data_IF_553076054530
#
_entry.id   IF_553076054530
#
_cell.length_a   1.000
_cell.length_b   1.000
_cell.length_c   1.000
_cell.angle_alpha   90.00
_cell.angle_beta   90.00
_cell.angle_gamma   90.00
#
_symmetry.space_group_name_H-M   'P 1'
#
loop_
_entity.id
_entity.type
_entity.pdbx_description
1 polymer ?
#
# COMPACT_ATOMS: atom_id res chain seq x y z
N UNK A 1 -17.44 -8.10 0.41
CA UNK A 1 -16.75 -7.10 1.10
C UNK A 1 -16.50 -6.91 2.36
N UNK A 2 -17.79 -7.06 2.98
CA UNK A 2 -18.14 -6.21 4.40
C UNK A 2 -17.84 -7.56 5.63
N UNK A 3 -17.20 -8.87 5.36
CA UNK A 3 -16.64 -9.63 5.83
C UNK A 3 -15.36 -9.18 6.35
N UNK A 4 -14.67 -8.83 5.85
CA UNK A 4 -13.48 -8.64 6.04
C UNK A 4 -13.01 -7.43 7.01
N UNK A 5 -13.96 -6.27 6.92
CA UNK A 5 -14.48 -5.59 8.06
C UNK A 5 -14.64 -6.08 9.63
N UNK A 6 -15.75 -7.18 8.84
CA UNK A 6 -16.87 -7.98 10.42
C UNK A 6 -15.75 -8.22 11.16
N UNK A 7 -14.40 -9.23 10.48
CA UNK A 7 -13.64 -10.17 11.18
C UNK A 7 -12.68 -9.37 11.98
N UNK A 8 -12.09 -8.73 10.95
CA UNK A 8 -10.55 -8.11 11.13
C UNK A 8 -10.44 -7.80 12.66
N UNK A 9 -11.59 -6.78 12.95
CA UNK A 9 -11.52 -6.31 14.58
C UNK A 9 -11.43 -7.48 15.45
N UNK A 10 -11.52 -8.74 15.35
CA UNK A 10 -11.40 -9.62 16.17
C UNK A 10 -9.79 -9.80 16.20
N UNK A 11 -8.97 -10.07 14.93
CA UNK A 11 -7.66 -9.85 15.37
C UNK A 11 -7.15 -8.79 16.44
N UNK A 12 -7.57 -7.69 16.46
CA UNK A 12 -6.93 -6.43 17.50
C UNK A 12 -7.39 -6.99 18.90
N UNK A 13 -8.57 -7.70 19.12
CA UNK A 13 -8.93 -8.34 20.37
C UNK A 13 -8.20 -9.28 20.94
N UNK A 14 -7.87 -10.08 19.87
CA UNK A 14 -7.37 -11.65 20.22
C UNK A 14 -5.54 -11.54 20.49
N UNK A 15 -5.73 -10.32 19.94
CA UNK A 15 -3.90 -9.84 20.41
C UNK A 15 -3.61 -8.78 20.83
N UNK A 16 -3.43 -8.65 21.74
CA UNK A 16 -3.18 -7.83 22.61
C UNK A 16 -2.02 -6.92 22.15
N UNK A 17 -1.28 -7.60 21.57
CA UNK A 17 0.19 -6.76 21.40
C UNK A 17 0.36 -6.20 19.90
N UNK A 18 -0.96 -6.30 19.00
CA UNK A 18 -1.04 -5.57 17.90
C UNK A 18 -1.19 -3.57 17.84
N UNK A 19 -0.15 -3.30 17.60
CA UNK A 19 0.11 -1.73 17.74
C UNK A 19 -0.81 -0.78 16.98
N UNK A 20 -0.77 -1.53 15.50
CA UNK A 20 -1.81 -0.73 14.44
C UNK A 20 -2.58 -1.91 13.31
N UNK A 21 -3.83 -2.05 13.20
CA UNK A 21 -4.24 -2.86 12.53
C UNK A 21 -5.48 -1.90 11.70
N UNK A 22 -5.15 -2.18 9.98
CA UNK A 22 -5.45 -1.53 8.85
C UNK A 22 -6.49 -1.94 7.96
N UNK A 23 -7.00 -2.03 7.31
CA UNK A 23 -8.12 -3.17 6.13
C UNK A 23 -7.79 -1.49 4.97
N UNK A 24 -7.56 -2.08 4.26
CA UNK A 24 -7.54 -1.65 2.74
C UNK A 24 -9.00 -2.10 1.81
N UNK A 25 -9.59 -1.45 1.39
CA UNK A 25 -10.99 -2.14 0.98
C UNK A 25 -10.52 -1.88 -0.98
N UNK A 26 -10.39 -2.47 -1.92
CA UNK A 26 -10.14 -2.26 -3.23
C UNK A 26 -10.87 -2.02 -3.66
N UNK A 27 -11.67 -0.64 -3.49
CA UNK A 27 -13.37 -0.30 -4.12
C UNK A 27 -13.42 1.13 -4.48
N UNK A 28 -12.34 2.05 -4.53
CA UNK A 28 -11.78 2.64 -5.53
C UNK A 28 -11.65 2.66 -6.93
N UNK A 29 -12.48 2.94 -8.11
CA UNK A 29 -12.29 3.38 -9.35
C UNK A 29 -11.86 4.54 -9.65
N UNK A 30 -10.41 4.55 -10.08
CA UNK A 30 -9.90 5.64 -10.31
C UNK A 30 -10.26 7.15 -11.58
N UNK A 31 -11.23 5.80 -11.99
CA UNK A 31 -12.13 7.04 -13.04
C UNK A 31 -11.23 7.60 -14.17
N UNK A 32 -11.97 8.43 -14.83
CA UNK A 32 -10.98 9.32 -16.04
C UNK A 32 -9.93 10.14 -15.06
N UNK A 33 -9.40 9.79 -14.49
CA UNK A 33 -7.74 10.79 -13.82
C UNK A 33 -7.08 11.18 -14.78
N UNK A 34 -6.39 12.12 -14.92
CA UNK A 34 -5.71 12.73 -15.62
C UNK A 34 -4.02 12.46 -16.06
N UNK A 35 -3.98 11.49 -14.79
CA UNK A 35 -2.51 10.78 -14.98
C UNK A 35 -2.85 9.30 -15.60
N UNK A 36 -3.63 8.85 -15.92
CA UNK A 36 -3.83 8.09 -16.69
C UNK A 36 -3.64 8.56 -18.10
N UNK A 37 -2.10 7.71 -18.42
CA UNK A 37 -1.23 7.99 -19.90
C UNK A 37 -2.19 8.60 -21.05
N UNK A 38 -2.34 9.52 -21.46
CA UNK A 38 -2.89 9.94 -22.90
C UNK A 38 -2.56 8.61 -24.03
N UNK A 39 -3.69 7.65 -24.72
CA UNK A 39 -2.76 6.87 -25.69
C UNK A 39 -2.56 5.65 -25.40
N UNK A 40 -2.77 5.28 -23.88
CA UNK A 40 -2.58 4.18 -23.24
C UNK A 40 -4.43 3.92 -23.41
N UNK A 41 -4.06 2.69 -24.20
CA UNK A 41 -5.95 2.07 -24.00
C UNK A 41 -6.22 1.84 -22.28
N UNK A 42 -7.35 2.32 -22.14
CA UNK A 42 -7.70 1.80 -20.81
C UNK A 42 -8.21 0.37 -21.23
N UNK A 43 -7.20 -0.24 -20.84
CA UNK A 43 -7.46 -1.69 -20.07
C UNK A 43 -8.42 -1.50 -18.96
N UNK A 44 -9.80 -1.61 -19.53
CA UNK A 44 -10.88 -2.02 -17.89
C UNK A 44 -10.03 -2.22 -17.13
N UNK A 45 -9.83 -1.96 -15.68
CA UNK A 45 -8.88 -2.21 -15.23
C UNK A 45 -9.59 -4.42 -14.58
N UNK A 46 -8.53 -4.09 -14.97
CA UNK A 46 -8.48 -6.45 -14.67
C UNK A 46 -9.05 -6.24 -13.32
N UNK A 47 -9.77 -6.84 -13.17
CA UNK A 47 -10.91 -7.36 -12.08
C UNK A 47 -9.72 -7.96 -10.49
N UNK A 48 -9.50 -6.10 -9.61
CA UNK A 48 -8.69 -6.04 -9.10
C UNK A 48 -8.39 -7.92 -8.64
N UNK A 49 -7.09 -8.15 -8.88
CA UNK A 49 -6.37 -9.92 -8.56
C UNK A 49 -6.44 -9.47 -6.64
N UNK A 50 -6.96 -8.60 -6.20
CA UNK A 50 -7.06 -8.34 -4.71
C UNK A 50 -8.15 -7.42 -4.79
N UNK A 51 -8.77 -8.06 -2.95
CA UNK A 51 -10.10 -7.16 -2.42
C UNK A 51 -9.94 -6.09 -1.65
N UNK A 52 -9.02 -6.69 -0.89
CA UNK A 52 -8.36 -5.89 0.16
C UNK A 52 -7.30 -6.12 0.53
N UNK A 53 -6.05 -5.08 1.52
CA UNK A 53 -5.52 -5.70 1.99
C UNK A 53 -4.97 -5.06 3.44
N UNK A 54 -4.78 -6.04 4.16
CA UNK A 54 -4.82 -5.74 5.84
C UNK A 54 -3.02 -5.90 5.89
N UNK A 55 -3.02 -4.34 7.32
CA UNK A 55 -1.93 -4.20 7.76
C UNK A 55 -2.12 -4.31 8.92
N UNK A 56 -0.56 -5.01 9.20
CA UNK A 56 -0.73 -5.40 10.95
C UNK A 56 0.77 -4.62 11.25
N UNK A 57 0.79 -4.02 12.29
CA UNK A 57 1.68 -3.43 12.88
C UNK A 57 2.05 -4.45 14.66
N UNK A 58 3.06 -4.92 14.69
CA UNK A 58 3.00 -5.35 16.18
C UNK A 58 4.96 -5.80 16.34
N UNK A 59 4.73 -6.16 17.82
CA UNK A 59 6.34 -7.23 17.58
C UNK A 59 6.42 -8.38 17.17
N UNK A 60 7.50 -8.35 17.08
CA UNK A 60 7.50 -9.72 16.05
C UNK A 60 7.20 -11.22 16.20
N UNK A 61 7.01 -11.72 17.87
CA UNK A 61 6.37 -12.18 18.25
C UNK A 61 4.57 -12.42 18.22
N UNK A 62 4.26 -10.78 18.36
CA UNK A 62 2.83 -10.98 17.93
C UNK A 62 2.06 -10.67 16.13
N UNK A 63 2.88 -10.21 15.39
CA UNK A 63 3.39 -10.20 14.14
C UNK A 63 2.98 -11.99 13.22
N UNK A 64 4.26 -12.81 14.03
CA UNK A 64 3.83 -14.32 13.75
C UNK A 64 2.22 -15.01 14.49
N UNK A 65 2.18 -14.57 15.52
CA UNK A 65 0.56 -15.04 15.86
C UNK A 65 -0.54 -14.13 15.12
N UNK A 66 -0.51 -13.27 14.10
CA UNK A 66 -1.46 -12.22 14.06
C UNK A 66 -1.68 -13.19 11.97
N UNK A 67 -0.59 -13.41 11.59
CA UNK A 67 -0.02 -13.93 10.60
C UNK A 67 -1.24 -15.40 10.58
N UNK A 68 -0.77 -16.32 11.51
CA UNK A 68 -1.32 -17.57 11.99
C UNK A 68 -3.02 -17.43 12.07
N UNK A 69 -3.57 -16.29 12.77
CA UNK A 69 -4.74 -16.32 12.97
C UNK A 69 -5.44 -15.59 11.73
N UNK A 70 -5.11 -14.75 11.10
CA UNK A 70 -5.28 -13.97 9.52
C UNK A 70 -5.39 -15.56 8.85
N UNK A 71 -4.55 -15.93 8.94
CA UNK A 71 -4.39 -17.59 7.81
C UNK A 71 -5.28 -18.80 8.37
N UNK A 72 -5.88 -18.84 9.66
CA UNK A 72 -7.06 -19.42 9.92
C UNK A 72 -8.12 -18.92 9.53
N UNK A 73 -8.67 -17.16 10.04
CA UNK A 73 -9.89 -17.13 9.22
C UNK A 73 -9.91 -17.02 8.29
N UNK A 74 -9.00 -16.57 7.65
CA UNK A 74 -9.30 -16.04 6.05
C UNK A 74 -9.22 -17.43 5.28
N UNK A 75 -8.76 -18.73 5.34
CA UNK A 75 -8.73 -19.78 4.52
C UNK A 75 -9.86 -20.64 4.52
N UNK A 76 -11.02 -20.30 5.71
CA UNK A 76 -12.13 -21.23 5.69
C UNK A 76 -12.96 -20.57 4.73
N UNK A 77 -13.07 -19.46 3.82
CA UNK A 77 -13.47 -18.49 3.34
C UNK A 77 -13.60 -18.78 1.53
N UNK A 78 -12.09 -20.01 1.05
CA UNK A 78 -12.10 -19.63 -0.46
C UNK A 78 -10.95 -18.35 -0.54
N UNK A 79 -10.94 -17.82 0.24
CA UNK A 79 -9.76 -16.53 -0.13
C UNK A 79 -8.39 -16.95 -0.12
N UNK A 80 -7.70 -16.75 -1.53
CA UNK A 80 -6.54 -16.55 -2.10
C UNK A 80 -5.78 -15.73 -1.15
N UNK A 81 -5.01 -15.84 -0.03
CA UNK A 81 -4.03 -15.18 1.17
C UNK A 81 -2.56 -15.19 0.54
N UNK A 82 -2.10 -13.63 0.72
CA UNK A 82 -1.00 -13.77 0.15
C UNK A 82 -0.27 -12.47 1.14
N UNK A 83 0.77 -13.11 1.70
CA UNK A 83 1.14 -12.75 3.60
C UNK A 83 2.64 -12.61 2.86
N UNK A 84 3.07 -10.93 3.48
CA UNK A 84 4.37 -10.32 3.08
C UNK A 84 4.58 -10.03 4.85
N UNK A 85 6.09 -10.10 5.25
CA UNK A 85 6.82 -9.08 6.29
C UNK A 85 7.26 -8.15 5.68
N UNK A 86 7.21 -7.05 5.94
CA UNK A 86 7.76 -5.45 5.60
C UNK A 86 8.51 -5.22 6.74
N UNK A 87 9.28 -4.37 6.26
CA UNK A 87 10.07 -3.04 7.12
C UNK A 87 9.67 -1.80 6.55
N UNK A 88 8.82 -0.57 7.18
CA UNK A 88 7.97 0.32 6.63
C UNK A 88 9.34 1.35 6.88
N UNK A 89 8.96 2.64 5.74
CA UNK A 89 10.01 3.27 5.37
C UNK A 89 9.60 4.70 5.29
N UNK A 90 8.73 5.42 6.10
CA UNK A 90 8.07 6.45 6.13
C UNK A 90 8.67 7.67 5.36
N UNK A 91 8.23 8.17 4.57
CA UNK A 91 9.15 9.46 4.04
C UNK A 91 7.95 10.70 4.26
N UNK A 92 6.85 10.69 4.52
CA UNK A 92 6.07 12.18 4.68
C UNK A 92 4.36 11.46 5.75
N UNK A 93 4.20 11.83 6.81
CA UNK A 93 3.03 11.54 7.30
C UNK A 93 2.32 13.07 7.88
N UNK A 94 1.84 13.40 7.02
CA UNK A 94 1.46 15.03 7.91
C UNK A 94 -0.16 14.60 8.44
N UNK A 95 -0.85 14.25 8.45
CA UNK A 95 -2.43 13.79 8.60
C UNK A 95 -1.92 12.46 9.68
N UNK A 96 -2.37 12.06 10.91
CA UNK A 96 -2.89 10.94 12.07
C UNK A 96 -3.62 10.28 11.57
N UNK A 97 -3.60 9.06 11.63
CA UNK A 97 -4.68 7.91 11.42
C UNK A 97 -5.67 7.81 12.83
N UNK A 98 -7.15 7.51 13.09
CA UNK A 98 -8.10 7.38 13.57
C UNK A 98 -8.28 6.39 13.93
N UNK A 99 -8.36 5.55 15.05
CA UNK A 99 -8.59 4.11 14.85
C UNK A 99 -10.50 3.96 15.44
N UNK A 100 -10.96 3.36 14.47
CA UNK A 100 -12.65 3.30 14.54
C UNK A 100 -13.36 4.43 13.33
N UNK A 101 -12.62 4.58 12.36
CA UNK A 101 -13.22 5.61 11.19
C UNK A 101 -12.27 4.72 9.77
N UNK A 102 -13.10 5.31 8.80
CA UNK A 102 -12.37 5.37 7.23
C UNK A 102 -11.88 6.24 7.65
N UNK A 103 -10.48 6.46 6.77
CA UNK A 103 -9.47 7.42 6.54
C UNK A 103 -10.35 8.75 5.50
N UNK A 104 -10.22 10.11 5.52
CA UNK A 104 -10.65 10.48 4.24
C UNK A 104 -9.65 10.22 3.24
N UNK A 105 -10.52 10.61 1.77
CA UNK A 105 -9.87 10.56 0.54
C UNK A 105 -9.57 9.28 0.06
N UNK A 106 -8.58 8.87 -0.63
CA UNK A 106 -7.54 7.77 -1.55
C UNK A 106 -6.64 7.20 -0.95
N UNK A 107 -6.26 5.84 -0.91
CA UNK A 107 -5.00 5.37 -0.63
C UNK A 107 -4.74 4.71 -1.77
N UNK A 108 -3.52 4.94 -2.44
CA UNK A 108 -3.27 4.49 -3.49
C UNK A 108 -2.34 3.50 -3.13
N UNK A 109 -2.00 2.59 -3.99
CA UNK A 109 -0.79 0.92 -2.58
C UNK A 109 -0.90 0.51 -4.62
N UNK A 110 1.03 0.26 -4.40
CA UNK A 110 1.48 -0.10 -5.40
C UNK A 110 2.22 -1.47 -5.00
N UNK A 111 2.32 -2.61 -4.98
CA UNK A 111 2.94 -3.99 -4.98
C UNK A 111 4.21 -3.95 -5.83
N UNK A 112 5.08 -3.89 -5.57
CA UNK A 112 6.63 -3.17 -6.29
C UNK A 112 7.11 -4.61 -6.97
N UNK A 113 7.43 -4.67 -8.24
CA UNK A 113 8.55 -5.84 -8.66
C UNK A 113 9.64 -5.11 -9.02
N UNK A 114 11.46 -5.02 -8.44
CA UNK A 114 12.37 -4.49 -9.19
C UNK A 114 12.97 -5.35 -10.75
N UNK A 115 13.82 -4.88 -10.89
CA UNK A 115 14.68 -5.47 -12.09
C UNK A 115 15.59 -6.45 -11.69
N UNK A 116 15.10 -7.57 -12.08
CA UNK A 116 16.34 -8.46 -11.61
C UNK A 116 17.27 -9.24 -11.72
N UNK A 117 18.09 -7.80 -12.42
CA UNK A 117 19.14 -7.90 -13.08
C UNK A 117 20.36 -6.78 -11.92
N UNK A 118 19.05 -6.08 -11.40
CA UNK A 118 19.69 -5.06 -10.25
C UNK A 118 19.86 -5.87 -8.64
N UNK A 119 21.94 -5.79 -8.55
CA UNK A 119 21.56 -5.77 -7.02
C UNK A 119 20.74 -4.84 -6.03
N UNK A 120 19.85 -6.15 -5.21
CA UNK A 120 19.23 -5.46 -4.05
C UNK A 120 19.90 -4.08 -3.51
N UNK A 121 21.10 -4.16 -3.33
CA UNK A 121 21.65 -2.87 -2.62
C UNK A 121 21.77 -1.27 -3.53
N UNK A 122 21.63 -1.84 -4.86
CA UNK A 122 21.61 -1.35 -5.57
C UNK A 122 19.90 -0.50 -5.97
N UNK A 123 19.24 -1.31 -6.30
CA UNK A 123 17.80 -0.86 -5.81
C UNK A 123 17.35 -0.11 -4.40
N UNK A 124 17.84 -0.52 -3.63
CA UNK A 124 17.48 -0.13 -2.04
C UNK A 124 18.10 1.59 -2.35
N UNK A 125 19.59 2.23 -2.95
CA UNK A 125 19.84 2.92 -3.34
C UNK A 125 19.07 3.97 -4.13
N UNK A 126 18.38 3.29 -5.37
CA UNK A 126 17.27 3.92 -6.39
C UNK A 126 16.30 4.47 -5.58
N UNK A 127 15.46 3.24 -4.95
CA UNK A 127 14.43 3.75 -4.22
C UNK A 127 14.69 5.02 -3.11
N UNK A 128 15.56 4.77 -2.67
CA UNK A 128 16.04 5.74 -1.30
C UNK A 128 16.47 7.15 -2.19
N UNK A 129 17.23 7.31 -3.01
CA UNK A 129 16.92 8.07 -3.49
C UNK A 129 15.48 9.58 -4.44
N UNK A 130 14.99 8.28 -5.20
CA UNK A 130 13.40 8.66 -5.44
C UNK A 130 12.52 9.59 -4.54
N UNK A 131 12.82 9.41 -3.57
CA UNK A 131 12.20 9.75 -1.99
C UNK A 131 11.93 11.29 -2.61
N UNK A 132 13.08 11.88 -2.58
CA UNK A 132 12.95 13.58 -2.60
C UNK A 132 12.90 14.18 -3.63
N UNK A 133 12.71 12.77 -4.85
CA UNK A 133 11.82 13.71 -5.98
C UNK A 133 10.49 13.32 -6.12
N UNK A 134 9.89 12.07 -5.41
CA UNK A 134 8.67 12.25 -4.90
C UNK A 134 8.03 12.73 -3.70
N UNK A 135 8.75 13.28 -2.87
CA UNK A 135 8.18 14.64 -2.07
C UNK A 135 8.04 15.62 -2.54
N UNK A 136 8.60 15.78 -3.64
CA UNK A 136 8.58 17.16 -4.12
C UNK A 136 7.34 17.02 -5.53
N UNK A 137 7.24 16.00 -6.17
CA UNK A 137 6.69 16.16 -7.17
C UNK A 137 4.69 15.48 -6.73
N UNK A 138 4.80 14.94 -5.76
CA UNK A 138 3.53 14.49 -5.45
C UNK A 138 2.96 15.24 -4.76
N UNK A 139 2.47 16.37 -4.76
CA UNK A 139 2.02 17.77 -3.80
C UNK A 139 0.76 17.64 -3.69
N UNK A 140 -0.25 16.74 -4.38
CA UNK A 140 -1.55 16.49 -3.29
C UNK A 140 -1.33 15.27 -2.11
N UNK A 141 -0.21 14.35 -2.11
CA UNK A 141 -0.32 13.52 -1.06
C UNK A 141 0.07 14.33 0.30
N UNK A 142 -0.56 13.53 1.45
CA UNK A 142 -0.33 13.50 3.18
C UNK A 142 0.47 12.64 3.48
N UNK A 143 0.11 11.47 2.97
CA UNK A 143 1.13 10.20 3.66
C UNK A 143 2.47 9.69 2.33
N UNK A 144 3.20 9.48 2.31
CA UNK A 144 4.14 8.78 1.75
C UNK A 144 4.74 7.67 2.51
N UNK A 145 4.22 6.28 2.68
CA UNK A 145 5.24 5.20 3.43
C UNK A 145 5.75 4.34 2.18
N UNK A 146 6.89 3.74 2.37
CA UNK A 146 7.25 3.06 1.39
C UNK A 146 7.34 1.48 2.56
N UNK A 147 7.33 0.29 2.20
CA UNK A 147 7.52 -0.86 2.90
C UNK A 147 8.83 -1.77 1.50
N UNK A 148 9.75 -2.40 2.39
CA UNK A 148 10.71 -3.30 1.66
C UNK A 148 10.33 -4.41 2.31
N UNK A 149 9.85 -5.27 1.42
CA UNK A 149 9.55 -6.89 1.67
C UNK A 149 10.65 -7.23 2.35
N UNK A 150 10.40 -7.88 3.26
CA UNK A 150 11.94 -8.81 4.07
C UNK A 150 11.87 -10.45 4.08
N UNK A 151 9.81 -10.65 3.97
CA UNK A 151 9.65 -12.22 3.96
C UNK A 151 8.78 -12.39 2.93
N UNK A 152 8.36 -13.24 2.20
CA UNK A 152 7.57 -13.97 2.14
C UNK A 152 6.65 -15.44 2.87
N UNK A 153 5.53 -15.04 3.68
CA UNK A 153 5.61 -15.72 4.60
C UNK A 153 4.43 -16.70 3.82
N UNK A 154 3.34 -16.81 3.15
CA UNK A 154 2.68 -17.42 2.33
C UNK A 154 3.39 -18.37 1.22
N UNK A 155 3.26 -19.68 1.10
CA UNK A 155 3.49 -20.54 0.01
C UNK A 155 3.13 -19.78 -1.38
N UNK A 156 3.32 -19.89 -2.81
CA UNK A 156 3.34 -19.48 -4.01
C UNK A 156 2.01 -18.27 -3.83
N UNK A 157 2.77 -17.17 -2.94
CA UNK A 157 2.46 -15.86 -2.99
C UNK A 157 3.07 -15.06 -4.34
N UNK A 158 2.44 -14.36 -5.01
CA UNK A 158 3.38 -13.69 -5.99
C UNK A 158 4.89 -12.55 -5.53
N UNK A 159 5.36 -12.60 -6.09
CA UNK A 159 6.66 -12.35 -6.17
C UNK A 159 6.39 -10.45 -5.74
N UNK A 160 6.40 -10.26 -4.75
CA UNK A 160 6.12 -8.45 -4.30
C UNK A 160 7.62 -8.44 -3.62
N UNK A 161 8.16 -7.24 -3.68
CA UNK A 161 9.84 -7.07 -3.19
C UNK A 161 9.86 -5.97 -2.57
N UNK A 162 8.93 -4.27 -2.47
CA UNK A 162 8.61 -3.89 -1.80
C UNK A 162 7.11 -3.22 -1.91
N UNK A 163 6.36 -2.62 -1.02
CA UNK A 163 5.26 -1.83 -1.69
C UNK A 163 5.54 -0.26 -1.04
N UNK A 164 4.50 0.64 -2.00
CA UNK A 164 4.37 1.77 -1.73
C UNK A 164 3.04 2.20 -1.67
N UNK A 165 2.99 3.22 -0.59
CA UNK A 165 1.50 3.79 -0.23
C UNK A 165 1.69 5.29 -0.82
N UNK A 166 0.65 6.31 -1.13
CA UNK A 166 0.58 7.39 -1.16
C UNK A 166 -0.84 7.56 -0.49
N UNK A 167 -1.14 8.22 0.32
CA UNK A 167 -2.72 9.19 0.65
C UNK A 167 -2.73 10.17 0.21
N UNK A 168 -4.04 10.23 -1.00
CA UNK A 168 -4.51 11.52 -0.91
C UNK A 168 -5.95 11.93 0.17
N UNK A 169 -5.97 13.68 0.70
CA UNK A 169 -7.05 13.56 1.32
C UNK A 169 -8.27 13.32 0.96
N UNK A 170 -8.48 13.85 -0.31
CA UNK A 170 -9.76 13.71 -1.11
C UNK A 170 -9.42 13.23 -2.91
N UNK A 171 -10.18 12.35 -3.25
CA UNK A 171 -10.26 11.50 -4.70
C UNK A 171 -10.37 13.39 -5.63
N UNK A 172 -10.58 14.32 -5.30
CA UNK A 172 -10.19 15.86 -5.78
C UNK A 172 -8.63 15.87 -5.92
N UNK A 173 -7.79 15.74 -4.66
CA UNK A 173 -6.27 16.16 -5.09
C UNK A 173 -5.65 14.65 -5.80
N UNK A 174 -6.14 13.47 -5.64
CA UNK A 174 -5.69 12.42 -6.34
C UNK A 174 -5.76 12.70 -7.80
N UNK A 175 -6.60 13.22 -8.44
CA UNK A 175 -7.25 13.48 -9.74
C UNK A 175 -6.11 14.94 -10.32
N UNK A 176 -5.80 15.62 -9.37
CA UNK A 176 -5.35 17.10 -9.72
C UNK A 176 -4.53 17.74 -9.59
N UNK A 177 -3.95 16.88 -8.24
CA UNK A 177 -2.51 17.05 -7.58
C UNK A 177 -1.32 16.26 -7.03
N UNK A 178 -1.81 15.10 -8.19
CA UNK A 178 -0.83 14.10 -7.78
C UNK A 178 0.45 14.24 -8.50
N UNK A 179 0.79 15.07 -9.55
CA UNK A 179 1.62 15.64 -9.93
C UNK A 179 1.95 17.20 -9.60
N UNK A 180 2.90 17.93 -9.67
CA UNK A 180 3.09 19.44 -9.41
C UNK A 180 3.05 19.62 -11.13
N UNK A 181 3.30 19.44 -11.63
CA UNK A 181 3.24 19.62 -13.13
C UNK A 181 3.52 18.15 -14.15
N UNK A 182 3.45 18.79 -15.54
CA UNK A 182 3.95 17.42 -16.48
C UNK A 182 5.49 17.27 -16.73
N UNK A 183 5.88 18.25 -15.96
CA UNK A 183 8.34 18.08 -15.83
C UNK A 183 7.74 16.77 -14.44
N UNK A 184 7.64 17.15 -13.71
CA UNK A 184 7.53 16.30 -12.40
C UNK A 184 7.01 14.86 -12.86
N UNK A 185 6.06 14.51 -13.56
CA UNK A 185 5.24 13.60 -14.09
C UNK A 185 6.07 13.01 -14.95
N UNK A 186 6.65 13.78 -15.62
CA UNK A 186 7.88 13.12 -16.25
C UNK A 186 9.07 12.31 -15.65
N UNK A 187 9.47 13.22 -14.65
CA UNK A 187 10.57 13.12 -14.02
C UNK A 187 10.59 11.64 -13.36
N UNK A 188 9.01 11.25 -12.35
CA UNK A 188 8.73 10.11 -11.92
C UNK A 188 8.69 9.40 -12.41
N UNK A 189 8.14 9.33 -13.13
CA UNK A 189 7.71 8.12 -14.52
C UNK A 189 9.30 7.54 -15.48
N UNK A 190 10.33 8.18 -15.72
CA UNK A 190 11.95 8.04 -15.80
C UNK A 190 12.41 7.73 -14.27
N UNK A 191 12.19 8.38 -13.21
CA UNK A 191 13.05 7.89 -12.03
C UNK A 191 12.97 6.38 -11.47
N UNK A 192 11.93 5.99 -11.43
CA UNK A 192 11.21 4.41 -11.35
C UNK A 192 10.67 3.79 -12.25
N UNK A 193 11.39 3.84 -13.53
CA UNK A 193 11.76 3.15 -14.73
C UNK A 193 13.30 2.62 -14.50
N UNK A 194 14.22 3.23 -13.75
CA UNK A 194 15.43 2.55 -13.45
C UNK A 194 15.99 1.78 -12.10
N UNK A 195 14.55 1.47 -11.50
CA UNK A 195 14.51 0.62 -10.45
C UNK A 195 13.32 -0.51 -10.22
N UNK A 196 12.05 -0.14 -11.27
CA UNK A 196 11.43 -0.78 -10.94
C UNK A 196 10.12 -1.54 -12.36
N UNK A 197 10.55 -2.87 -12.15
CA UNK A 197 10.00 -3.62 -13.35
C UNK A 197 8.43 -3.54 -13.71
N UNK A 198 8.14 -3.86 -12.79
CA UNK A 198 6.59 -3.42 -12.57
C UNK A 198 6.04 -3.42 -11.27
N UNK A 199 4.22 -3.14 -11.33
CA UNK A 199 3.98 -3.18 -10.27
C UNK A 199 2.41 -2.96 -10.14
N UNK A 200 1.44 -4.00 -9.34
CA UNK A 200 -0.09 -3.80 -9.02
C UNK A 200 -0.27 -2.82 -8.74
N UNK A 201 -1.06 -2.05 -9.08
CA UNK A 201 -1.84 -0.62 -8.33
C UNK A 201 -3.22 -1.11 -7.97
N UNK A 202 -3.23 -0.56 -6.78
CA UNK A 202 -4.60 -0.73 -5.62
C UNK A 202 -5.21 0.51 -5.54
N UNK A 203 -6.23 0.70 -5.57
CA UNK A 203 -6.79 1.98 -5.19
C UNK A 203 -7.79 1.53 -4.35
N UNK A 204 -7.98 2.13 -2.99
CA UNK A 204 -8.29 1.92 -1.77
C UNK A 204 -9.13 2.65 -0.58
N UNK A 205 -10.29 2.57 -0.25
CA UNK A 205 -10.64 3.17 1.30
C UNK A 205 -9.65 2.58 1.99
N UNK A 206 -9.40 2.74 3.03
CA UNK A 206 -8.56 2.97 4.90
C UNK A 206 -9.28 2.91 5.55
N UNK A 207 -9.13 1.65 6.40
CA UNK A 207 -10.69 1.69 7.59
C UNK A 207 -9.28 1.63 8.70
N UNK A 208 -9.02 2.31 9.56
CA UNK A 208 -8.30 1.93 10.68
C UNK A 208 -9.19 1.51 11.68
N UNK A 209 -8.76 -0.17 11.77
CA UNK A 209 -9.41 -0.77 13.37
C UNK A 209 -8.30 -0.07 14.45
N UNK A 210 -7.65 -0.20 14.60
CA UNK A 210 -6.38 -0.15 15.24
C UNK A 210 -5.29 1.13 14.66
N UNK A 211 -5.14 1.93 15.85
CA UNK A 211 -4.36 3.26 15.72
C UNK A 211 -2.97 2.97 16.57
N UNK A 212 -1.99 3.34 16.80
CA UNK A 212 -0.70 3.51 17.46
C UNK A 212 -1.42 4.44 18.72
N UNK A 213 -0.73 4.08 19.87
CA UNK A 213 -1.28 5.27 20.89
C UNK A 213 -0.90 6.83 20.69
N UNK A 214 -1.37 7.44 20.96
CA UNK A 214 -0.41 8.72 21.06
C UNK A 214 0.86 8.91 21.54
N UNK A 215 2.08 9.43 21.28
CA UNK A 215 2.89 9.24 22.10
C UNK A 215 3.20 10.76 22.68
#
# INVERSE_FOLDING_TARGET
MDWVLTSAPALAQEIPGIDELIVDLVDVDPGDAEWVRPGEARAAPASPDYDAVIEVAATARDLQRAAEMIEREFKTGSAVLSMYRTRPMPARIDRARRAGARSPGVKYIVLCRFHADMPQSAVQRSWAHHVSLALRVHVGADIYIRHWVEETLSPGAPPVEGVTELHFPTFEDMCSRWFIDDDGRRQIIQDIGHFLASGTRLYTSEHVLKAPDPA
#
